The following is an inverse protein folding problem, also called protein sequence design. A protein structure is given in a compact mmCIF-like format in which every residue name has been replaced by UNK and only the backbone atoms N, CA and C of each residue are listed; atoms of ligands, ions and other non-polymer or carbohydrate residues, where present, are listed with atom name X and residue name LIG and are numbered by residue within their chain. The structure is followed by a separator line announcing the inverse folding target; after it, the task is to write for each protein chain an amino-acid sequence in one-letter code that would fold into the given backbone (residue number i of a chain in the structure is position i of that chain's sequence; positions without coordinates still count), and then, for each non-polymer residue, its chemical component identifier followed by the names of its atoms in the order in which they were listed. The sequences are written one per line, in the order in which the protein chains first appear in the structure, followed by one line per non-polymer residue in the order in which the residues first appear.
data_IF_076293033398
#
_entry.id   IF_076293033398
#
_cell.length_a   1.000
_cell.length_b   1.000
_cell.length_c   1.000
_cell.angle_alpha   90.00
_cell.angle_beta   90.00
_cell.angle_gamma   90.00
#
_symmetry.space_group_name_H-M   'P 1'
#
loop_
_entity.id
_entity.type
_entity.pdbx_description
1 polymer ?
#
# COMPACT_ATOMS: atom_id res chain seq x y z
N UNK A 1 -7.06 21.98 2.69
CA UNK A 1 -7.73 20.83 1.92
C UNK A 1 -8.87 20.37 2.67
N UNK A 2 -10.14 20.24 2.54
CA UNK A 2 -10.84 19.61 3.56
C UNK A 2 -10.90 18.32 2.63
N UNK A 3 -10.91 17.29 3.87
CA UNK A 3 -11.19 15.55 3.46
C UNK A 3 -12.73 15.17 3.58
N UNK A 4 -13.46 14.26 2.79
CA UNK A 4 -14.60 14.12 3.14
C UNK A 4 -15.21 12.94 2.73
N UNK A 5 -15.91 11.92 3.32
CA UNK A 5 -15.69 10.60 2.89
C UNK A 5 -16.52 10.43 1.51
N UNK A 6 -15.95 9.31 0.36
CA UNK A 6 -15.75 9.24 -0.94
C UNK A 6 -14.47 10.26 -1.52
N UNK A 7 -14.05 10.72 -1.05
CA UNK A 7 -12.85 11.35 -1.70
C UNK A 7 -11.72 10.17 -1.85
N UNK A 8 -11.20 10.46 -2.95
CA UNK A 8 -10.40 9.06 -3.62
C UNK A 8 -9.12 9.60 -3.04
N UNK A 9 -8.16 9.12 -2.87
CA UNK A 9 -6.73 9.25 -2.25
C UNK A 9 -6.12 9.34 -3.62
N UNK A 10 -5.28 10.20 -3.86
CA UNK A 10 -4.34 10.10 -4.85
C UNK A 10 -3.14 9.00 -4.97
N UNK A 11 -3.78 8.37 -6.79
CA UNK A 11 -2.99 6.94 -7.06
C UNK A 11 -1.39 7.09 -6.39
N UNK A 12 -0.72 6.07 -6.49
CA UNK A 12 0.90 6.32 -6.15
C UNK A 12 0.83 4.75 -7.27
N UNK A 13 1.96 4.75 -8.08
CA UNK A 13 2.05 3.69 -9.00
C UNK A 13 3.53 3.11 -9.01
N UNK A 14 3.49 2.46 -8.91
CA UNK A 14 4.65 1.51 -9.13
C UNK A 14 5.02 0.62 -10.57
N UNK A 15 5.20 1.06 -11.14
CA UNK A 15 5.80 1.09 -13.00
C UNK A 15 6.46 -0.56 -12.87
N UNK A 16 7.02 -0.92 -12.23
CA UNK A 16 8.05 -2.00 -12.11
C UNK A 16 7.79 -2.75 -10.37
N UNK A 17 7.58 -3.93 -10.85
CA UNK A 17 7.94 -4.67 -9.05
C UNK A 17 8.98 -4.91 -9.94
N UNK A 18 10.46 -4.74 -9.21
CA UNK A 18 11.65 -4.91 -8.85
C UNK A 18 12.05 -6.10 -8.43
N UNK A 19 12.85 -7.08 -9.18
CA UNK A 19 13.58 -8.08 -8.74
C UNK A 19 14.64 -8.39 -7.96
N UNK A 20 15.56 -6.88 -8.38
CA UNK A 20 16.60 -6.49 -7.64
C UNK A 20 16.15 -5.83 -6.06
N UNK A 21 15.15 -4.95 -6.16
CA UNK A 21 15.13 -4.53 -4.74
C UNK A 21 14.06 -5.94 -3.71
N UNK A 22 13.52 -6.93 -4.39
CA UNK A 22 13.38 -7.79 -3.60
C UNK A 22 14.38 -8.63 -3.16
N UNK A 23 15.33 -8.75 -4.02
CA UNK A 23 16.73 -9.33 -3.39
C UNK A 23 17.55 -8.98 -2.18
N UNK A 24 16.84 -7.66 -2.25
CA UNK A 24 17.59 -6.27 -0.79
C UNK A 24 16.86 -6.47 -0.42
N UNK A 25 14.98 -6.79 -0.30
CA UNK A 25 14.37 -6.94 0.76
C UNK A 25 14.80 -8.19 1.41
N UNK A 26 15.03 -9.39 0.88
CA UNK A 26 15.07 -10.49 0.97
C UNK A 26 16.52 -10.82 2.28
N UNK A 27 17.21 -9.82 1.50
CA UNK A 27 18.56 -10.03 2.83
C UNK A 27 18.04 -9.08 3.55
N UNK A 28 17.72 -7.66 3.87
CA UNK A 28 17.77 -6.93 4.80
C UNK A 28 16.34 -7.89 5.99
N UNK A 29 15.52 -8.63 5.30
CA UNK A 29 14.40 -9.54 6.01
C UNK A 29 15.19 -10.75 6.52
N UNK A 30 16.02 -11.13 6.42
CA UNK A 30 16.89 -12.88 6.84
C UNK A 30 16.00 -13.41 5.96
N UNK A 31 15.39 -13.33 5.29
CA UNK A 31 14.16 -14.38 4.41
C UNK A 31 14.95 -15.06 3.13
N UNK A 32 15.39 -16.25 3.96
CA UNK A 32 15.99 -16.59 2.80
C UNK A 32 15.12 -17.98 1.59
N UNK A 33 13.83 -17.46 1.76
CA UNK A 33 12.79 -18.52 0.99
C UNK A 33 13.18 -17.81 -0.45
N UNK A 34 13.18 -18.64 -1.37
CA UNK A 34 13.63 -18.93 -2.57
C UNK A 34 12.65 -18.13 -4.13
N UNK A 35 11.11 -18.06 -2.87
CA UNK A 35 10.14 -17.63 -4.03
C UNK A 35 10.29 -16.04 -4.22
N UNK A 36 11.41 -15.40 -3.62
CA UNK A 36 11.16 -13.70 -3.86
C UNK A 36 12.26 -13.63 -4.13
N UNK A 37 13.30 -14.55 -4.74
CA UNK A 37 14.54 -14.06 -5.63
C UNK A 37 15.05 -15.39 -6.66
N UNK A 38 14.79 -16.57 -6.36
CA UNK A 38 15.29 -17.64 -7.23
C UNK A 38 14.34 -17.61 -8.46
N UNK A 39 14.22 -17.56 -9.70
CA UNK A 39 13.92 -17.55 -10.53
C UNK A 39 13.15 -19.36 -10.63
N UNK A 40 14.39 -20.09 -11.01
CA UNK A 40 14.42 -21.39 -11.19
C UNK A 40 13.63 -22.37 -10.21
N UNK A 41 13.92 -21.72 -8.74
CA UNK A 41 12.99 -22.57 -7.70
C UNK A 41 11.58 -22.29 -8.13
N UNK A 42 11.22 -20.92 -8.85
CA UNK A 42 9.56 -20.73 -8.81
C UNK A 42 9.15 -21.52 -9.98
N UNK A 43 9.97 -21.51 -10.89
CA UNK A 43 9.36 -22.44 -12.31
C UNK A 43 9.23 -23.67 -11.94
N UNK A 44 10.22 -24.51 -10.82
CA UNK A 44 9.76 -25.63 -10.51
C UNK A 44 8.94 -25.84 -9.43
N UNK A 45 7.95 -25.06 -9.12
CA UNK A 45 6.48 -25.26 -8.47
C UNK A 45 5.43 -25.08 -9.46
N UNK A 46 4.80 -25.71 -8.73
CA UNK A 46 3.25 -26.26 -9.39
C UNK A 46 2.28 -24.93 -9.16
N UNK A 47 3.20 -23.65 -10.16
CA UNK A 47 1.70 -22.65 -9.48
C UNK A 47 1.46 -21.64 -10.60
N UNK A 48 1.80 -22.54 -11.80
CA UNK A 48 2.10 -21.43 -12.99
C UNK A 48 2.46 -20.13 -13.00
N UNK A 49 3.39 -19.59 -12.32
CA UNK A 49 3.54 -18.49 -12.55
C UNK A 49 5.07 -18.21 -13.53
N UNK A 50 5.40 -19.20 -14.15
CA UNK A 50 6.49 -19.05 -14.49
C UNK A 50 7.99 -19.20 -14.22
N UNK A 51 8.63 -17.67 -14.70
CA UNK A 51 9.81 -17.93 -13.91
C UNK A 51 9.69 -16.67 -12.86
N UNK A 52 8.37 -16.37 -13.07
CA UNK A 52 8.38 -14.54 -12.06
C UNK A 52 8.33 -15.38 -10.52
N UNK A 53 9.23 -14.28 -10.00
CA UNK A 53 9.44 -14.06 -8.51
C UNK A 53 8.33 -13.24 -7.26
N UNK A 54 8.15 -13.75 -6.60
CA UNK A 54 6.91 -13.46 -6.00
C UNK A 54 7.26 -11.91 -5.04
N UNK A 55 6.87 -11.06 -5.37
CA UNK A 55 6.96 -9.92 -4.33
C UNK A 55 6.88 -9.87 -2.86
N UNK A 56 7.37 -9.68 -2.10
CA UNK A 56 7.63 -9.49 -0.34
C UNK A 56 6.01 -8.87 -0.05
N UNK A 57 5.45 -9.82 1.31
CA UNK A 57 4.32 -8.97 1.70
C UNK A 57 4.89 -7.50 2.06
N UNK A 58 5.25 -7.65 3.23
CA UNK A 58 6.04 -5.87 3.54
C UNK A 58 6.27 -4.74 2.02
N UNK A 59 6.71 -5.65 0.96
CA UNK A 59 7.09 -4.44 -0.15
C UNK A 59 5.77 -4.03 -0.88
N UNK A 60 4.85 -4.85 -1.00
CA UNK A 60 3.70 -4.93 -1.38
C UNK A 60 2.76 -3.72 -0.73
N UNK A 61 3.05 -4.08 0.39
CA UNK A 61 2.28 -3.15 1.92
C UNK A 61 3.00 -1.59 1.93
N UNK A 62 4.21 -1.64 1.36
CA UNK A 62 5.12 -0.35 1.53
C UNK A 62 4.50 0.25 0.15
N UNK A 63 4.17 -0.04 -0.94
CA UNK A 63 3.22 0.73 -2.07
C UNK A 63 2.07 1.19 -1.16
N UNK A 64 1.42 0.79 -0.73
CA UNK A 64 0.21 1.58 -0.02
C UNK A 64 0.60 2.52 0.81
N UNK A 65 1.43 1.97 1.78
CA UNK A 65 2.18 3.14 2.84
C UNK A 65 2.59 4.30 2.18
N UNK A 66 3.36 4.53 0.78
CA UNK A 66 4.06 5.33 -0.10
C UNK A 66 2.96 6.27 -0.16
N UNK A 67 1.63 5.68 -0.63
CA UNK A 67 0.78 6.02 -1.32
C UNK A 67 0.06 7.03 0.08
N UNK A 68 -0.12 6.59 1.36
CA UNK A 68 -0.88 7.59 2.26
C UNK A 68 0.30 8.26 2.92
N UNK A 69 1.47 7.89 2.61
CA UNK A 69 2.51 9.06 3.00
C UNK A 69 2.46 10.42 1.96
N UNK A 70 2.29 10.17 0.90
CA UNK A 70 2.18 10.73 -0.33
C UNK A 70 1.20 12.03 -0.13
N UNK A 71 -0.08 11.48 0.28
CA UNK A 71 -0.98 12.37 0.32
C UNK A 71 -1.57 12.66 2.05
N UNK A 72 -0.83 12.03 2.89
CA UNK A 72 -1.33 12.54 4.54
C UNK A 72 -0.17 12.97 4.98
N UNK A 73 1.35 12.81 4.53
CA UNK A 73 2.66 12.66 5.15
C UNK A 73 3.35 12.06 6.03
N UNK A 74 4.58 11.88 6.14
CA UNK A 74 5.06 10.87 6.71
C UNK A 74 4.71 10.77 8.63
N UNK A 75 4.39 9.90 9.26
CA UNK A 75 4.02 9.66 10.05
C UNK A 75 2.45 9.48 10.44
N UNK A 76 1.93 9.87 9.53
CA UNK A 76 0.45 9.58 9.43
C UNK A 76 -0.42 8.67 9.70
N UNK A 77 0.19 7.27 9.50
CA UNK A 77 -0.53 5.90 9.79
C UNK A 77 -0.64 5.72 10.92
N UNK A 78 -2.02 5.49 12.06
CA UNK A 78 -1.96 5.59 13.13
C UNK A 78 -2.21 3.78 12.95
N UNK A 79 -2.80 2.96 12.38
CA UNK A 79 -3.39 1.37 12.19
C UNK A 79 -3.53 0.94 10.52
N UNK A 80 -2.88 0.07 10.56
CA UNK A 80 -3.39 -0.65 9.04
C UNK A 80 -3.68 -2.27 9.13
N UNK A 81 -4.88 -2.61 8.25
CA UNK A 81 -5.03 -4.02 8.84
C UNK A 81 -5.28 -4.52 7.39
N UNK A 82 -4.17 -5.42 6.89
CA UNK A 82 -4.03 -5.68 5.41
C UNK A 82 -4.57 -7.26 4.69
N UNK A 83 -4.72 -7.57 3.72
CA UNK A 83 -5.27 -9.38 3.26
C UNK A 83 -4.26 -9.28 2.24
N UNK A 84 -4.21 -10.46 1.61
CA UNK A 84 -3.25 -10.62 0.76
C UNK A 84 -4.45 -11.66 0.19
N UNK A 85 -4.81 -11.23 -0.97
CA UNK A 85 -5.43 -12.50 -1.97
C UNK A 85 -5.09 -13.32 -2.96
N UNK A 86 -4.32 -11.86 -3.48
CA UNK A 86 -3.02 -12.57 -4.98
C UNK A 86 -2.00 -12.46 -4.87
N UNK A 87 -0.74 -13.05 -5.26
CA UNK A 87 0.92 -12.19 -5.11
C UNK A 87 0.61 -11.29 -6.11
N UNK A 88 2.21 -10.43 -5.81
CA UNK A 88 2.49 -9.26 -6.83
C UNK A 88 3.24 -9.97 -7.51
N UNK A 89 3.90 -10.33 -8.60
CA UNK A 89 5.40 -10.83 -9.09
C UNK A 89 5.82 -9.50 -9.82
N UNK A 90 7.10 -10.19 -10.50
CA UNK A 90 8.30 -9.16 -10.87
C UNK A 90 7.80 -8.76 -12.26
N UNK A 91 8.03 -7.55 -12.14
CA UNK A 91 8.17 -7.22 -13.46
C UNK A 91 6.60 -6.67 -13.71
N UNK A 92 5.49 -6.61 -12.94
CA UNK A 92 4.01 -5.82 -13.13
C UNK A 92 4.16 -4.63 -12.39
N UNK A 93 3.37 -3.70 -13.21
CA UNK A 93 2.72 -2.20 -12.71
C UNK A 93 1.34 -2.62 -11.98
N UNK A 94 2.15 -2.03 -10.85
CA UNK A 94 0.74 -2.07 -9.72
C UNK A 94 0.69 -0.98 -8.77
N UNK A 95 -0.64 -0.35 -8.94
CA UNK A 95 -1.06 1.16 -8.52
C UNK A 95 -1.80 0.67 -7.21
N UNK A 96 -1.37 1.41 -6.17
CA UNK A 96 -1.95 1.69 -4.76
C UNK A 96 -3.45 2.81 -4.96
N UNK A 97 -4.15 2.18 -4.68
CA UNK A 97 -5.25 3.04 -4.30
C UNK A 97 -6.20 3.09 -3.18
N UNK A 98 -7.00 3.86 -3.04
CA UNK A 98 -7.84 4.38 -1.54
C UNK A 98 -8.99 5.46 -1.47
N UNK A 99 -10.16 5.33 -0.95
CA UNK A 99 -10.89 6.15 -0.20
C UNK A 99 -11.31 6.30 0.57
N UNK A 100 -11.73 7.20 1.21
CA UNK A 100 -12.20 7.79 3.19
C UNK A 100 -13.19 7.26 3.06
N UNK A 101 -13.40 6.67 4.27
CA UNK A 101 -14.67 6.08 4.52
C UNK A 101 -15.39 6.61 5.89
N UNK A 102 -14.31 6.86 6.72
CA UNK A 102 -15.30 8.01 7.35
C UNK A 102 -14.00 8.97 8.04
N UNK A 103 -14.92 10.14 8.66
CA UNK A 103 -13.87 11.50 8.86
C UNK A 103 -14.33 12.02 10.88
N UNK A 104 -13.44 11.74 11.50
CA UNK A 104 -13.39 12.70 12.48
C UNK A 104 -12.69 13.84 12.56
N UNK A 105 -13.44 14.78 12.59
CA UNK A 105 -12.81 16.32 12.96
C UNK A 105 -12.99 16.34 14.40
N UNK A 106 -13.02 15.33 15.73
CA UNK A 106 -13.09 16.06 17.14
C UNK A 106 -12.01 16.26 17.45
N UNK A 107 -11.51 17.60 17.84
CA UNK A 107 -9.55 17.92 18.44
C UNK A 107 -9.03 18.58 17.72
N UNK A 108 -7.55 18.36 17.66
CA UNK A 108 -6.52 19.23 17.06
C UNK A 108 -6.38 18.31 15.59
N UNK A 109 -6.68 17.31 15.59
CA UNK A 109 -6.24 16.22 14.60
C UNK A 109 -7.64 15.70 14.08
N UNK A 110 -8.03 15.25 12.87
CA UNK A 110 -8.56 14.56 11.86
C UNK A 110 -8.41 13.39 12.06
N UNK A 111 -8.99 12.63 12.25
CA UNK A 111 -8.75 11.08 12.39
C UNK A 111 -9.86 10.77 10.96
N UNK A 112 -8.81 10.20 10.30
CA UNK A 112 -9.48 9.39 8.37
C UNK A 112 -9.67 8.18 8.44
N UNK A 113 -10.44 7.34 8.45
CA UNK A 113 -10.07 6.07 8.07
C UNK A 113 -10.77 5.53 6.42
N UNK A 114 -9.92 5.02 5.90
CA UNK A 114 -9.85 4.69 4.37
C UNK A 114 -10.14 3.17 4.32
N UNK A 115 -10.47 2.96 3.34
CA UNK A 115 -10.38 1.52 2.36
C UNK A 115 -9.21 1.55 1.14
N UNK A 116 -8.10 0.49 1.57
CA UNK A 116 -6.94 1.01 0.60
C UNK A 116 -7.12 -0.46 -0.18
N UNK A 117 -5.91 -0.36 -1.52
CA UNK A 117 -5.70 -1.13 -2.19
C UNK A 117 -4.68 -1.46 -2.99
N UNK A 118 -4.01 -2.35 -3.12
CA UNK A 118 -3.17 -2.63 -4.54
C UNK A 118 -3.80 -3.59 -5.43
N UNK A 119 -3.55 -2.91 -7.21
CA UNK A 119 -4.20 -3.53 -7.92
C UNK A 119 -3.18 -3.29 -9.16
N UNK A 120 -3.67 -4.85 -9.78
CA UNK A 120 -2.81 -4.92 -11.06
C UNK A 120 -3.94 -4.59 -12.10
N UNK A 121 -3.99 -3.87 -13.36
CA UNK A 121 -5.08 -3.99 -14.46
C UNK A 121 -5.36 -4.54 -15.23
N UNK A 122 -5.07 -6.11 -14.92
CA UNK A 122 -5.77 -7.17 -15.48
C UNK A 122 -6.38 -8.04 -14.45
N UNK A 123 -5.12 -8.19 -13.33
CA UNK A 123 -5.78 -9.13 -12.69
C UNK A 123 -6.74 -8.82 -11.10
N UNK A 124 -6.60 -7.64 -10.87
CA UNK A 124 -7.55 -6.76 -10.96
C UNK A 124 -6.80 -6.42 -9.07
N UNK A 125 -7.43 -6.62 -7.72
CA UNK A 125 -7.22 -6.34 -6.63
C UNK A 125 -5.82 -7.33 -6.00
N UNK A 126 -4.79 -6.92 -5.51
CA UNK A 126 -3.74 -8.36 -5.14
C UNK A 126 -3.72 -8.10 -3.94
N UNK A 127 -3.69 -7.12 -3.00
CA UNK A 127 -3.47 -6.46 -1.92
C UNK A 127 -4.79 -5.41 -1.55
N UNK A 128 -5.87 -5.70 -0.06
CA UNK A 128 -6.44 -5.13 -0.06
C UNK A 128 -6.82 -4.84 1.54
N UNK A 129 -7.26 -3.71 2.62
CA UNK A 129 -7.53 -3.38 3.63
C UNK A 129 -8.03 -2.34 3.99
N UNK A 130 -8.06 -1.96 5.36
CA UNK A 130 -8.16 -0.51 6.08
C UNK A 130 -7.08 0.29 6.76
N UNK A 131 -6.96 1.54 6.62
CA UNK A 131 -6.27 2.61 7.29
C UNK A 131 -6.68 3.27 8.05
N UNK A 132 -6.30 3.75 9.36
CA UNK A 132 -6.19 4.72 10.15
C UNK A 132 -5.56 5.65 9.94
N UNK A 133 -5.67 6.98 9.10
CA UNK A 133 -4.50 8.07 9.40
C UNK A 133 -5.25 9.33 10.09
N UNK A 134 -3.72 9.74 10.60
CA UNK A 134 -4.56 11.29 10.96
C UNK A 134 -3.81 12.54 10.37
N UNK A 135 -4.09 13.81 10.28
CA UNK A 135 -3.42 14.61 9.88
C UNK A 135 -4.15 15.86 10.42
N UNK A 136 -3.56 17.26 10.62
CA UNK A 136 -3.08 17.98 11.30
C UNK A 136 -5.14 18.53 11.00
N UNK A 137 -6.01 19.05 12.06
CA UNK A 137 -7.26 19.69 11.59
C UNK A 137 -7.33 20.97 10.81
N UNK A 138 -8.38 21.07 10.19
CA UNK A 138 -8.23 22.49 9.63
C UNK A 138 -8.60 23.65 10.83
N UNK A 139 -7.87 24.50 11.75
CA UNK A 139 -7.83 25.43 12.26
C UNK A 139 -8.97 26.59 11.14
N UNK A 140 -10.23 26.57 11.34
CA UNK A 140 -10.80 27.43 11.68
C UNK A 140 -10.26 28.85 12.41
N UNK A 141 -9.94 29.76 12.33
CA UNK A 141 -9.45 30.90 13.63
C UNK A 141 -10.82 30.80 13.74
N UNK A 142 -11.11 31.00 15.37
CA UNK A 142 -12.10 31.52 16.01
C UNK A 142 -12.29 32.97 15.00
N UNK A 143 -13.12 33.53 14.75
CA UNK A 143 -13.30 34.83 14.78
C UNK A 143 -13.73 35.00 16.02
N UNK A 144 -12.65 36.44 16.58
CA UNK A 144 -13.07 36.64 17.86
C UNK A 144 -13.75 38.15 17.72
N UNK A 145 -14.73 37.95 19.08
CA UNK A 145 -15.72 38.82 18.89
C UNK A 145 -15.92 40.51 19.17
#
# INVERSE_FOLDING_TARGET
MTVAVGDRIPEWVMPEVSAERMRTMAALLRDPNPLHWDRDAVAALPLGLGRRTINQGPLGLGYMVNMLHAWAGPGCIRKMVTRFPQVVLDGETVIARGEVTAVDNTGDLQLIECSIWLEHAERGILLEGEATVVRPGSHQPQAEP
#
